data_IF_058587644153
#
_entry.id   IF_058587644153
#
_cell.length_a   1.000
_cell.length_b   1.000
_cell.length_c   1.000
_cell.angle_alpha   90.00
_cell.angle_beta   90.00
_cell.angle_gamma   90.00
#
_symmetry.space_group_name_H-M   'P 1'
#
loop_
_entity.id
_entity.type
_entity.pdbx_description
1 polymer ?
#
# COMPACT_ATOMS: atom_id res chain seq x y z
N UNK A 1 14.58 -9.98 -6.47
CA UNK A 1 14.70 -10.35 -5.37
C UNK A 1 13.19 -9.81 -5.27
N UNK A 2 11.85 -10.71 -4.40
CA UNK A 2 10.50 -10.03 -3.95
C UNK A 2 11.17 -9.10 -2.99
N UNK A 3 10.24 -7.95 -3.07
CA UNK A 3 9.77 -7.00 -2.87
C UNK A 3 8.21 -7.06 -2.00
N UNK A 4 7.66 -5.77 -1.42
CA UNK A 4 6.85 -5.39 -0.75
C UNK A 4 6.15 -5.05 -2.14
N UNK A 5 4.93 -5.59 -3.16
CA UNK A 5 4.22 -4.81 -3.92
C UNK A 5 2.77 -4.06 -3.21
N UNK A 6 2.67 -2.97 -3.64
CA UNK A 6 1.59 -2.05 -2.97
C UNK A 6 0.75 -1.30 -3.29
N UNK A 7 -0.58 -1.04 -3.37
CA UNK A 7 -1.60 -0.28 -3.68
C UNK A 7 -2.52 0.30 -2.51
N UNK A 8 -1.98 1.48 -2.51
CA UNK A 8 -2.76 2.75 -1.54
C UNK A 8 -3.47 3.48 -1.88
N UNK A 9 -4.49 3.68 -1.32
CA UNK A 9 -5.59 5.15 -1.90
C UNK A 9 -6.00 5.89 -1.20
N UNK A 10 -6.55 7.02 -1.13
CA UNK A 10 -6.67 7.92 -0.32
C UNK A 10 -8.28 7.76 -0.73
N UNK A 11 -9.40 7.87 0.28
CA UNK A 11 -10.77 8.81 0.24
C UNK A 11 -10.88 9.55 0.32
N UNK A 12 -11.88 10.41 0.33
CA UNK A 12 -12.29 11.94 0.50
C UNK A 12 -13.01 11.78 1.91
N UNK A 13 -13.60 10.41 2.06
CA UNK A 13 -14.09 10.21 3.35
C UNK A 13 -14.17 9.23 4.00
N UNK A 14 -14.11 8.99 5.49
CA UNK A 14 -13.94 7.80 6.09
C UNK A 14 -14.61 5.95 5.69
N UNK A 15 -15.66 6.55 5.02
CA UNK A 15 -17.02 5.86 4.59
C UNK A 15 -16.60 5.11 3.08
N UNK A 16 -16.12 5.91 2.30
CA UNK A 16 -15.48 5.16 1.20
C UNK A 16 -14.36 4.40 1.21
N UNK A 17 -13.58 4.98 2.30
CA UNK A 17 -12.31 3.91 2.90
C UNK A 17 -13.08 2.39 2.89
N UNK A 18 -13.87 2.62 4.14
CA UNK A 18 -14.26 1.52 4.70
C UNK A 18 -15.14 0.70 3.50
N UNK A 19 -15.68 0.89 2.48
CA UNK A 19 -16.34 0.27 1.46
C UNK A 19 -15.10 -0.19 1.27
N UNK A 20 -14.14 0.50 0.36
CA UNK A 20 -12.69 0.23 -0.44
C UNK A 20 -12.59 -1.39 0.20
N UNK A 21 -12.04 -1.15 1.39
CA UNK A 21 -11.75 -1.84 2.27
C UNK A 21 -12.36 -3.42 2.49
N UNK A 22 -13.38 -3.17 2.31
CA UNK A 22 -14.67 -4.17 2.91
C UNK A 22 -14.57 -5.15 1.09
N UNK A 23 -14.35 -4.33 0.03
CA UNK A 23 -14.38 -4.92 -1.86
C UNK A 23 -13.06 -5.47 -2.01
N UNK A 24 -12.11 -5.23 -1.39
CA UNK A 24 -10.27 -5.37 -1.54
C UNK A 24 -10.52 -7.00 -0.33
N UNK A 25 -10.96 -7.05 0.71
CA UNK A 25 -11.36 -8.08 1.26
C UNK A 25 -11.82 -9.01 1.04
N UNK A 26 -13.18 -8.74 0.35
CA UNK A 26 -14.19 -9.83 -0.59
C UNK A 26 -13.05 -10.71 -2.31
N UNK A 27 -12.63 -9.68 -2.73
CA UNK A 27 -11.70 -9.73 -3.47
C UNK A 27 -10.35 -10.49 -3.00
N UNK A 28 -10.12 -10.71 -2.33
CA UNK A 28 -8.88 -11.40 -1.15
C UNK A 28 -9.48 -12.80 -1.17
N UNK A 29 -10.43 -13.00 -0.60
CA UNK A 29 -11.40 -14.12 0.00
C UNK A 29 -11.24 -14.82 -1.08
N UNK A 30 -12.04 -14.18 -1.91
CA UNK A 30 -12.11 -14.72 -3.46
C UNK A 30 -10.71 -15.40 -4.17
N UNK A 31 -10.31 -14.52 -4.15
CA UNK A 31 -9.03 -15.12 -5.05
C UNK A 31 -7.71 -16.28 -4.22
N UNK A 32 -8.07 -16.31 -2.70
CA UNK A 32 -7.54 -17.67 -2.03
C UNK A 32 -8.42 -18.44 -2.43
N UNK A 33 -9.78 -18.42 -2.46
CA UNK A 33 -11.12 -19.76 -2.89
C UNK A 33 -10.02 -19.77 -4.14
N UNK A 34 -10.29 -19.41 -5.11
CA UNK A 34 -9.72 -19.73 -6.53
C UNK A 34 -8.43 -20.73 -6.46
N UNK A 35 -7.36 -20.12 -5.68
CA UNK A 35 -5.96 -20.36 -5.48
C UNK A 35 -6.29 -22.33 -4.91
N UNK A 36 -6.98 -22.17 -4.22
CA UNK A 36 -7.84 -23.32 -3.10
C UNK A 36 -7.65 -24.60 -4.28
N UNK A 37 -9.11 -24.20 -5.31
CA UNK A 37 -10.06 -24.98 -6.19
C UNK A 37 -9.53 -25.26 -7.03
N UNK A 38 -8.56 -24.16 -8.17
CA UNK A 38 -8.31 -24.00 -9.19
C UNK A 38 -7.27 -25.76 -9.36
N UNK A 39 -7.26 -26.56 -10.55
CA UNK A 39 -6.41 -27.72 -10.47
C UNK A 39 -4.74 -27.08 -10.95
N UNK A 40 -4.69 -25.89 -11.50
CA UNK A 40 -3.57 -25.47 -11.92
C UNK A 40 -3.84 -23.59 -11.79
N UNK A 41 -3.82 -23.49 -10.21
CA UNK A 41 -3.85 -22.06 -9.94
C UNK A 41 -2.86 -21.01 -10.94
N UNK A 42 -1.45 -21.85 -10.97
CA UNK A 42 -0.53 -21.40 -11.08
C UNK A 42 0.22 -21.87 -13.14
N UNK A 43 -1.04 -21.68 -13.33
CA UNK A 43 -0.74 -22.60 -14.92
C UNK A 43 -0.33 -21.52 -15.66
N UNK A 44 -0.40 -20.00 -15.55
CA UNK A 44 -0.76 -19.27 -16.14
C UNK A 44 -1.13 -18.86 -17.94
N UNK A 45 -1.80 -19.39 -18.12
CA UNK A 45 -2.43 -19.11 -18.98
C UNK A 45 -3.71 -18.17 -19.58
N UNK A 46 -4.70 -17.79 -18.28
CA UNK A 46 -5.18 -17.17 -18.12
C UNK A 46 -5.52 -15.86 -16.64
N UNK A 47 -5.92 -15.04 -16.79
CA UNK A 47 -5.70 -14.46 -15.35
C UNK A 47 -7.59 -14.89 -14.81
N UNK A 48 -6.87 -15.42 -13.24
CA UNK A 48 -8.02 -15.20 -12.66
C UNK A 48 -9.29 -14.96 -12.76
N UNK A 49 -10.66 -15.28 -12.54
CA UNK A 49 -11.86 -14.90 -12.74
C UNK A 49 -12.23 -14.13 -11.64
N UNK A 50 -11.96 -13.95 -10.26
CA UNK A 50 -12.06 -13.16 -9.45
C UNK A 50 -11.17 -11.92 -9.62
N UNK A 51 -10.60 -11.77 -10.31
CA UNK A 51 -9.57 -10.62 -11.08
C UNK A 51 -10.69 -9.68 -12.12
N UNK A 52 -11.22 -10.51 -13.04
CA UNK A 52 -12.18 -10.43 -14.19
C UNK A 52 -13.64 -9.67 -13.67
N UNK A 53 -13.79 -10.54 -13.09
CA UNK A 53 -15.07 -10.13 -12.05
C UNK A 53 -14.86 -8.68 -10.97
N UNK A 54 -13.80 -8.79 -10.34
CA UNK A 54 -13.86 -7.22 -9.67
C UNK A 54 -13.40 -6.22 -10.76
N UNK A 55 -12.64 -6.37 -11.65
CA UNK A 55 -12.60 -4.77 -12.84
C UNK A 55 -14.13 -4.93 -13.24
N UNK A 56 -14.96 -5.93 -13.76
CA UNK A 56 -16.09 -5.59 -14.41
C UNK A 56 -16.87 -5.05 -13.27
N UNK A 57 -17.13 -5.32 -12.22
CA UNK A 57 -17.87 -4.82 -11.11
C UNK A 57 -17.83 -3.00 -10.96
N UNK A 58 -16.83 -2.69 -11.09
CA UNK A 58 -16.59 -1.56 -10.79
C UNK A 58 -16.42 -1.09 -12.68
N UNK A 59 -16.62 -1.28 -14.05
CA UNK A 59 -16.85 -1.00 -15.16
C UNK A 59 -15.21 -0.50 -15.57
N UNK A 60 -14.18 -1.61 -15.24
CA UNK A 60 -12.83 -1.41 -15.43
C UNK A 60 -12.96 -3.01 -16.43
N UNK A 61 -12.24 -2.82 -17.32
CA UNK A 61 -11.75 -4.31 -18.02
C UNK A 61 -10.57 -4.45 -17.51
N UNK A 62 -10.35 -5.73 -17.16
CA UNK A 62 -9.33 -6.47 -16.53
C UNK A 62 -8.42 -6.79 -17.56
N UNK A 63 -7.18 -6.69 -18.31
CA UNK A 63 -6.47 -7.01 -19.24
C UNK A 63 -6.26 -8.66 -19.66
N UNK A 64 -6.54 -9.53 -20.19
CA UNK A 64 -6.78 -11.00 -20.25
C UNK A 64 -5.60 -11.33 -20.60
N UNK A 65 -4.44 -10.79 -20.54
CA UNK A 65 -3.25 -11.24 -20.93
C UNK A 65 -1.99 -11.79 -19.49
N UNK A 66 -0.99 -12.80 -19.58
CA UNK A 66 -0.24 -13.46 -18.32
C UNK A 66 -0.25 -12.14 -16.92
N UNK A 67 0.59 -11.37 -17.28
CA UNK A 67 1.31 -10.22 -16.78
C UNK A 67 0.59 -9.70 -16.45
N UNK A 68 -0.96 -9.45 -16.53
CA UNK A 68 -1.79 -8.47 -15.50
C UNK A 68 -2.57 -9.20 -14.46
N UNK A 69 -2.01 -10.50 -13.98
CA UNK A 69 -2.09 -10.97 -13.04
C UNK A 69 -1.65 -10.92 -11.39
N UNK A 70 -1.97 -11.12 -10.43
CA UNK A 70 -1.20 -10.91 -9.19
C UNK A 70 0.15 -11.52 -9.37
N UNK A 71 1.30 -11.36 -9.33
CA UNK A 71 2.38 -11.72 -8.79
C UNK A 71 3.22 -11.47 -7.54
N UNK A 72 2.81 -12.82 -6.87
CA UNK A 72 3.81 -12.72 -5.24
C UNK A 72 4.59 -13.86 -5.44
N UNK A 73 4.89 -14.15 -4.19
CA UNK A 73 5.84 -15.28 -3.99
C UNK A 73 5.66 -16.10 -3.44
N UNK A 74 4.71 -15.64 -2.58
CA UNK A 74 4.22 -17.53 -1.79
C UNK A 74 2.58 -17.10 -2.29
N UNK A 75 1.75 -18.24 -1.53
CA UNK A 75 0.26 -18.09 -1.48
C UNK A 75 -0.25 -16.93 -1.14
N UNK A 76 -1.41 -16.64 -1.83
CA UNK A 76 -2.38 -15.55 -1.75
C UNK A 76 -2.70 -14.98 -0.43
N UNK A 77 -2.78 -16.13 0.57
CA UNK A 77 -3.41 -15.77 1.95
C UNK A 77 -1.96 -15.75 2.50
N UNK A 78 -0.82 -16.37 2.64
CA UNK A 78 0.25 -16.02 3.15
C UNK A 78 1.01 -14.52 2.80
N UNK A 79 0.88 -14.02 1.72
CA UNK A 79 1.77 -13.10 0.65
C UNK A 79 1.08 -11.75 0.90
N UNK A 80 -0.60 -11.75 0.95
CA UNK A 80 -1.58 -10.35 0.93
C UNK A 80 -1.78 -10.33 1.99
N UNK A 81 -1.67 -8.78 2.27
CA UNK A 81 -2.83 -8.13 3.24
C UNK A 81 -3.11 -6.82 3.12
N UNK A 82 -4.25 -6.35 4.04
CA UNK A 82 -5.01 -5.39 3.96
C UNK A 82 -5.25 -4.40 4.99
N UNK A 83 -4.75 -3.20 4.72
CA UNK A 83 -4.82 -2.17 5.93
C UNK A 83 -6.06 -1.16 5.41
N UNK A 84 -6.58 -0.19 6.38
CA UNK A 84 -7.23 0.64 6.88
C UNK A 84 -6.94 1.69 7.90
N UNK A 85 -6.31 2.77 7.46
CA UNK A 85 -5.86 3.57 8.65
C UNK A 85 -7.00 5.06 8.12
N UNK A 86 -7.70 5.17 8.67
CA UNK A 86 -8.90 6.13 8.51
C UNK A 86 -9.11 6.40 7.10
N UNK A 87 -9.12 7.84 6.30
CA UNK A 87 -9.41 7.51 4.96
C UNK A 87 -8.20 6.84 3.75
N UNK A 88 -7.46 6.12 4.24
CA UNK A 88 -6.31 5.63 3.53
C UNK A 88 -6.57 3.58 3.92
N UNK A 89 -6.42 3.45 2.76
CA UNK A 89 -6.46 2.09 2.05
C UNK A 89 -4.96 1.44 1.27
N UNK A 90 -4.51 0.60 1.83
CA UNK A 90 -3.17 -0.04 1.35
C UNK A 90 -3.60 -1.57 1.54
N UNK A 91 -3.41 -1.87 0.39
CA UNK A 91 -3.03 -3.30 0.03
C UNK A 91 -2.10 -4.01 -0.68
N UNK A 92 -1.70 -4.88 -0.25
CA UNK A 92 -0.06 -5.06 -0.44
C UNK A 92 0.61 -6.45 -0.16
N UNK A 93 1.39 -6.81 -0.69
CA UNK A 93 2.03 -8.23 -0.48
C UNK A 93 3.50 -8.28 -1.07
N UNK A 94 4.01 -9.82 -0.56
CA UNK A 94 5.42 -9.92 -0.66
C UNK A 94 5.33 -10.42 -2.32
N UNK A 95 5.40 -9.93 -3.03
CA UNK A 95 6.17 -10.23 -4.92
C UNK A 95 6.58 -9.06 -5.44
N UNK A 96 5.92 -9.26 -6.41
CA UNK A 96 6.52 -8.49 -8.06
C UNK A 96 5.56 -7.69 -8.82
N UNK A 97 4.40 -8.01 -8.59
CA UNK A 97 2.86 -6.71 -8.90
C UNK A 97 1.47 -7.70 -7.87
N UNK A 98 1.09 -6.33 -7.82
CA UNK A 98 -0.24 -6.41 -7.41
C UNK A 98 -1.43 -5.43 -8.03
N UNK A 99 -1.29 -6.21 -9.40
CA UNK A 99 -2.87 -5.29 -10.20
C UNK A 99 -2.25 -3.85 -10.96
N UNK A 100 -1.53 -3.43 -10.89
CA UNK A 100 -0.67 -2.28 -11.54
C UNK A 100 -1.41 -1.24 -11.33
N UNK A 101 -1.44 -0.13 -12.82
CA UNK A 101 -2.60 0.24 -13.35
C UNK A 101 -3.97 -0.17 -13.56
N UNK A 102 -4.27 -1.30 -13.76
CA UNK A 102 -5.29 -1.35 -13.61
C UNK A 102 -6.30 -1.88 -12.44
N UNK A 103 -5.75 -2.24 -11.09
CA UNK A 103 -6.12 -2.09 -9.53
C UNK A 103 -6.16 -0.65 -9.29
N UNK A 104 -4.99 0.08 -9.69
CA UNK A 104 -5.50 1.46 -9.44
C UNK A 104 -6.65 2.41 -9.91
N UNK A 105 -6.76 1.79 -11.56
CA UNK A 105 -8.13 2.77 -12.09
C UNK A 105 -9.34 2.21 -11.38
N UNK A 106 -9.76 0.92 -10.95
CA UNK A 106 -10.65 0.18 -10.02
C UNK A 106 -10.66 1.04 -8.61
N UNK A 107 -9.69 1.40 -8.00
CA UNK A 107 -9.51 1.98 -7.00
C UNK A 107 -10.16 3.95 -7.30
N UNK A 108 -9.55 4.30 -8.16
CA UNK A 108 -10.41 5.47 -8.88
C UNK A 108 -11.78 5.11 -8.73
N UNK A 109 -12.46 4.43 -9.79
CA UNK A 109 -13.38 4.04 -9.64
C UNK A 109 -14.45 3.79 -8.43
N UNK A 110 -13.61 3.22 -7.06
CA UNK A 110 -14.44 3.54 -6.01
C UNK A 110 -14.34 4.76 -4.97
N UNK A 111 -13.78 5.54 -5.66
CA UNK A 111 -14.43 6.98 -5.63
C UNK A 111 -12.65 7.60 -4.51
N UNK A 112 -11.84 6.95 -4.99
CA UNK A 112 -10.02 7.19 -4.35
C UNK A 112 -9.88 8.39 -4.68
N UNK A 113 -9.85 9.71 -4.38
CA UNK A 113 -9.00 10.78 -4.60
C UNK A 113 -7.63 10.84 -5.27
N UNK A 114 -6.99 9.56 -4.24
CA UNK A 114 -5.42 9.94 -4.92
C UNK A 114 -5.07 7.90 -4.76
N UNK A 115 -4.44 7.64 -5.79
CA UNK A 115 -4.14 6.25 -5.63
C UNK A 115 -2.63 6.12 -6.05
N UNK A 116 -1.87 5.55 -5.76
CA UNK A 116 -0.44 5.36 -5.77
C UNK A 116 0.13 4.03 -5.23
N UNK A 117 1.43 3.48 -6.28
CA UNK A 117 2.21 2.65 -5.71
C UNK A 117 3.26 3.05 -4.27
N UNK A 118 3.84 4.29 -4.59
CA UNK A 118 4.94 5.11 -3.55
C UNK A 118 3.79 5.63 -2.50
N UNK A 119 4.62 5.90 -1.74
CA UNK A 119 3.34 5.82 -0.58
C UNK A 119 4.26 6.91 0.21
N UNK A 120 4.41 8.57 -0.17
CA UNK A 120 4.65 9.93 0.39
C UNK A 120 3.48 10.17 1.24
N UNK A 121 3.30 9.87 2.22
CA UNK A 121 2.15 10.51 3.40
C UNK A 121 2.69 11.78 4.26
N UNK A 122 1.69 12.22 4.67
CA UNK A 122 1.89 13.45 5.50
C UNK A 122 0.76 13.28 7.01
N UNK A 123 1.55 13.31 8.05
CA UNK A 123 0.62 13.40 9.43
C UNK A 123 0.89 15.09 10.06
N UNK A 124 -0.04 15.51 11.07
CA UNK A 124 0.16 16.45 11.88
C UNK A 124 0.48 15.89 13.04
N UNK A 125 1.24 16.82 13.36
CA UNK A 125 1.87 17.06 15.29
C UNK A 125 2.52 18.04 15.82
N UNK A 126 2.11 18.44 16.77
CA UNK A 126 2.22 19.34 17.31
C UNK A 126 4.08 19.65 18.04
N UNK A 127 4.17 18.61 18.17
CA UNK A 127 5.25 18.16 18.72
C UNK A 127 5.99 16.81 17.68
N UNK A 128 6.68 17.21 16.27
CA UNK A 128 7.20 16.72 15.63
C UNK A 128 8.60 15.71 15.36
N UNK A 129 9.07 16.56 16.45
CA UNK A 129 10.58 15.72 17.30
C UNK A 129 10.18 14.44 18.16
N UNK A 130 9.72 14.78 19.23
CA UNK A 130 8.96 13.70 19.70
C UNK A 130 8.39 12.45 18.72
N UNK A 131 7.60 12.70 18.20
CA UNK A 131 6.66 11.78 17.19
C UNK A 131 7.69 11.03 16.18
N UNK A 132 8.69 11.75 15.45
CA UNK A 132 9.76 10.86 15.45
C UNK A 132 10.54 10.16 16.00
N UNK A 133 10.70 10.81 16.99
CA UNK A 133 11.65 9.56 18.30
C UNK A 133 10.54 8.53 18.56
N UNK A 134 9.37 8.51 18.84
CA UNK A 134 8.41 7.08 19.30
C UNK A 134 8.60 6.60 17.80
N UNK A 135 8.39 6.98 16.34
CA UNK A 135 8.18 6.54 15.51
C UNK A 135 9.57 5.35 15.56
N UNK A 136 10.71 6.14 15.86
CA UNK A 136 11.90 5.39 15.12
C UNK A 136 12.29 4.32 16.42
N UNK A 137 12.27 4.32 17.72
CA UNK A 137 12.21 3.37 19.00
C UNK A 137 10.80 2.46 18.34
N UNK A 138 9.92 2.75 17.74
CA UNK A 138 9.27 1.28 17.45
C UNK A 138 9.85 0.71 16.37
N UNK A 139 10.20 1.30 15.55
CA UNK A 139 11.14 1.00 14.13
C UNK A 139 12.24 -0.16 14.69
N UNK A 140 12.99 0.94 15.45
CA UNK A 140 14.67 0.25 15.81
C UNK A 140 13.96 -0.86 17.54
N UNK A 141 12.91 -0.95 18.06
CA UNK A 141 12.32 -2.19 18.93
C UNK A 141 11.81 -3.73 17.58
N UNK A 142 11.66 -3.61 16.60
CA UNK A 142 11.11 -4.35 15.88
C UNK A 142 12.39 -4.75 14.88
N UNK A 143 13.85 -4.20 14.99
CA UNK A 143 14.68 -4.53 14.04
C UNK A 143 14.79 -4.33 12.41
N UNK A 144 14.31 -3.28 12.59
CA UNK A 144 14.32 -2.40 11.21
C UNK A 144 14.99 -1.16 11.19
N UNK A 145 16.36 -0.98 11.71
CA UNK A 145 16.85 0.12 11.70
C UNK A 145 17.51 0.33 10.38
N UNK A 146 17.75 -1.09 9.59
CA UNK A 146 18.39 -0.61 8.04
C UNK A 146 17.54 -0.59 6.99
N UNK A 147 16.24 -0.38 7.59
CA UNK A 147 15.02 0.08 6.54
C UNK A 147 14.74 1.22 6.55
N UNK A 148 15.37 2.19 6.94
CA UNK A 148 15.01 3.93 6.76
C UNK A 148 15.68 4.77 7.32
N UNK A 149 15.53 6.01 6.56
CA UNK A 149 16.61 7.02 6.81
C UNK A 149 15.55 8.60 7.70
N UNK A 150 16.11 8.71 8.66
CA UNK A 150 16.02 10.23 9.18
C UNK A 150 16.74 11.39 8.78
N UNK A 151 15.37 12.24 8.23
CA UNK A 151 15.52 13.64 7.24
C UNK A 151 16.44 13.32 6.02
N UNK A 152 16.23 12.56 4.82
CA UNK A 152 17.10 12.26 4.15
C UNK A 152 16.77 13.61 2.91
N UNK A 153 18.44 13.79 2.74
CA UNK A 153 18.60 15.14 1.68
C UNK A 153 18.30 15.10 0.62
N UNK A 154 18.05 13.85 -0.28
CA UNK A 154 17.42 13.45 -1.51
C UNK A 154 16.00 12.35 -1.38
N UNK A 155 14.79 13.27 -1.14
CA UNK A 155 13.54 12.34 -1.13
C UNK A 155 13.15 11.48 -2.02
N UNK A 156 14.23 11.62 -3.62
CA UNK A 156 13.26 11.13 -4.63
C UNK A 156 14.38 10.03 -4.36
N UNK A 157 14.97 9.83 -4.00
CA UNK A 157 15.71 8.07 -3.74
C UNK A 157 14.87 7.30 -2.76
N UNK A 158 13.55 7.51 -2.05
CA UNK A 158 13.01 6.92 -1.34
C UNK A 158 11.65 6.43 -2.13
N UNK A 159 11.39 4.96 -1.85
CA UNK A 159 9.90 4.40 -2.37
C UNK A 159 8.48 4.81 -1.30
N UNK A 160 8.85 5.01 -0.40
CA UNK A 160 7.79 5.19 0.94
C UNK A 160 8.58 6.81 1.79
N UNK A 161 7.32 7.33 1.89
CA UNK A 161 8.13 8.81 2.83
C UNK A 161 7.08 9.03 3.92
N UNK A 162 7.39 9.48 5.06
CA UNK A 162 6.03 10.13 5.74
C UNK A 162 6.81 11.42 6.89
N UNK A 163 6.00 12.57 6.21
CA UNK A 163 6.51 14.15 6.49
C UNK A 163 5.53 14.05 7.91
N UNK A 164 6.18 14.45 9.04
CA UNK A 164 5.38 14.69 10.43
C UNK A 164 5.46 16.39 10.49
N UNK A 165 4.40 16.92 10.28
CA UNK A 165 4.47 18.27 9.96
C UNK A 165 3.89 18.93 11.42
N UNK A 166 4.86 19.73 12.09
CA UNK A 166 4.49 20.60 13.06
C UNK A 166 3.93 22.39 12.09
N UNK A 167 3.58 22.70 13.28
CA UNK A 167 3.88 24.77 13.02
C UNK A 167 4.74 25.26 12.67
N UNK A 168 6.27 24.59 13.09
CA UNK A 168 7.62 25.46 12.96
C UNK A 168 8.17 25.11 12.09
N UNK A 169 8.50 23.50 11.90
CA UNK A 169 9.40 22.52 10.84
C UNK A 169 8.64 21.25 11.21
N UNK A 170 8.96 20.51 10.07
CA UNK A 170 8.75 18.89 9.75
C UNK A 170 10.13 18.31 10.14
N UNK A 171 9.93 16.89 10.32
CA UNK A 171 10.61 15.88 10.06
C UNK A 171 9.85 14.73 9.19
N UNK A 172 11.12 14.30 8.42
CA UNK A 172 11.21 12.48 7.56
C UNK A 172 11.73 11.71 7.98
N UNK A 173 10.87 10.83 7.93
CA UNK A 173 11.35 9.25 7.35
C UNK A 173 11.26 8.61 6.18
N UNK A 174 12.68 8.35 5.60
CA UNK A 174 12.71 7.60 4.24
C UNK A 174 12.21 6.27 4.44
N UNK A 175 11.65 5.82 3.38
CA UNK A 175 12.00 4.29 3.24
C UNK A 175 12.23 4.05 2.14
N UNK A 176 13.29 3.13 1.97
CA UNK A 176 13.95 2.44 0.97
C UNK A 176 13.69 1.19 0.57
N UNK A 177 14.34 0.83 -0.77
CA UNK A 177 14.79 -0.70 -1.27
C UNK A 177 16.01 -1.35 -1.05
N UNK A 178 16.82 -1.05 -0.29
CA UNK A 178 18.46 -0.93 -0.34
C UNK A 178 19.27 -2.59 -0.35
N UNK A 179 17.74 -3.14 -0.19
CA UNK A 179 18.26 -4.87 -0.17
C UNK A 179 17.25 -6.23 0.99
N UNK A 180 16.55 -5.49 1.13
CA UNK A 180 15.72 -5.80 2.27
C UNK A 180 14.42 -5.37 2.16
N UNK A 181 13.37 -6.57 1.61
CA UNK A 181 11.96 -5.45 1.55
C UNK A 181 11.24 -4.50 2.71
N UNK A 182 10.65 -3.88 2.29
CA UNK A 182 9.76 -2.38 2.69
C UNK A 182 9.15 -2.90 3.43
N UNK A 183 9.76 -3.30 4.63
CA UNK A 183 8.78 -4.42 5.83
C UNK A 183 8.87 -2.89 6.97
N UNK A 184 9.44 -1.81 7.24
CA UNK A 184 9.71 -0.79 8.10
C UNK A 184 8.51 -0.04 7.80
N UNK A 185 7.95 0.66 6.58
CA UNK A 185 6.93 1.28 6.12
C UNK A 185 5.74 0.53 6.63
N UNK A 186 5.85 -0.84 6.00
CA UNK A 186 4.33 -1.75 7.17
C UNK A 186 4.11 -1.38 7.72
N UNK A 187 5.18 -1.96 8.88
CA UNK A 187 5.17 -1.84 10.28
C UNK A 187 4.56 -0.58 11.40
N UNK A 188 4.89 0.42 10.04
CA UNK A 188 4.87 1.51 11.03
C UNK A 188 3.28 1.95 10.57
N UNK A 189 2.80 1.76 9.40
CA UNK A 189 1.22 2.36 9.27
C UNK A 189 0.37 2.39 10.30
N UNK A 190 0.21 0.77 10.72
CA UNK A 190 -0.71 0.58 12.37
C UNK A 190 -0.25 1.92 13.14
N UNK A 191 0.84 2.21 13.17
CA UNK A 191 1.10 3.40 14.39
C UNK A 191 0.79 5.08 14.00
N UNK A 192 0.16 5.24 12.46
CA UNK A 192 -0.80 6.25 12.58
C UNK A 192 -2.04 6.44 12.12
N UNK A 193 -3.04 5.49 13.57
CA UNK A 193 -4.03 5.80 13.82
C UNK A 193 -4.41 6.75 14.40
N UNK A 194 -5.39 6.93 14.40
CA UNK A 194 -6.24 8.41 14.60
C UNK A 194 -5.22 9.29 14.03
N UNK A 195 -4.54 9.90 13.43
CA UNK A 195 -3.32 10.88 13.15
C UNK A 195 -3.76 11.64 11.79
N UNK A 196 -5.01 10.74 11.02
CA UNK A 196 -5.40 11.18 9.46
C UNK A 196 -4.49 11.60 8.33
N UNK A 197 -3.53 10.39 8.08
CA UNK A 197 -2.50 10.09 7.38
C UNK A 197 -3.11 10.61 5.96
N UNK A 198 -2.45 11.45 5.12
CA UNK A 198 -2.89 12.15 4.05
C UNK A 198 -2.05 11.66 2.84
N UNK A 199 -1.48 11.64 1.87
CA UNK A 199 -0.77 11.53 0.57
C UNK A 199 -0.15 13.04 0.66
N UNK A 200 0.97 13.33 0.45
CA UNK A 200 1.57 14.84 -0.05
C UNK A 200 0.99 14.69 -1.71
N UNK A 201 -0.08 15.48 -1.67
CA UNK A 201 0.03 15.91 -3.12
C UNK A 201 1.45 16.26 -3.63
N UNK A 202 2.22 15.61 -4.98
CA UNK A 202 2.82 16.54 -5.64
C UNK A 202 2.06 17.70 -6.22
N UNK A 203 2.44 19.15 -5.88
CA UNK A 203 1.94 19.93 -6.64
C UNK A 203 2.78 19.99 -7.47
N UNK A 204 1.86 20.03 -9.05
CA UNK A 204 1.88 20.53 -10.21
C UNK A 204 2.96 21.58 -10.34
N UNK A 205 4.23 21.11 -10.99
CA UNK A 205 4.98 22.47 -11.40
C UNK A 205 4.47 22.78 -12.23
#
# INVERSE_FOLDING_TARGET
MAHVVMQAAEFPRVELAIEAEKQLGELRKAYIEFEKTDPDPWGFKEVPKPLLEFGARHGVDWPHRKDARFLLKDSFDEATRLIRIERMVFFYGGGFDLGGPTLRSILSAMGAEIVDEFCYLKIRSETPDQRLEELVEFLEDEELEDQFEIDPEDRDDFLHLLEIKGPRHSRILGFDDSGVSDWAFIHLIPQLDGEDPSFIRREEE
#
